data_IF_950003333361
#
_entry.id   IF_950003333361
#
_cell.length_a   1.000
_cell.length_b   1.000
_cell.length_c   1.000
_cell.angle_alpha   90.00
_cell.angle_beta   90.00
_cell.angle_gamma   90.00
#
_symmetry.space_group_name_H-M   'P 1'
#
loop_
_entity.id
_entity.type
_entity.pdbx_description
1 polymer ?
#
# COMPACT_ATOMS: atom_id res chain seq x y z
N UNK A 1 -10.47 -0.24 8.37
CA UNK A 1 -10.74 -0.76 6.85
C UNK A 1 -10.29 -0.61 5.58
N UNK A 2 -10.29 0.48 5.57
CA UNK A 2 -9.91 0.72 4.03
C UNK A 2 -8.44 1.12 3.39
N UNK A 3 -7.82 1.06 4.35
CA UNK A 3 -6.11 0.89 4.31
C UNK A 3 -5.70 -0.66 4.11
N UNK A 4 -6.45 -1.51 4.70
CA UNK A 4 -5.72 -2.75 4.61
C UNK A 4 -6.39 -3.68 3.61
N UNK A 5 -5.47 -3.80 2.64
CA UNK A 5 -6.24 -4.38 1.45
C UNK A 5 -5.29 -5.66 1.07
N UNK A 6 -6.10 -7.12 0.74
CA UNK A 6 -5.35 -7.89 0.69
C UNK A 6 -5.71 -9.02 -1.55
N UNK A 7 -4.11 -9.31 -2.10
CA UNK A 7 -4.47 -9.48 -3.34
C UNK A 7 -4.56 -11.21 -3.15
N UNK A 8 -5.85 -12.06 -3.55
CA UNK A 8 -5.55 -13.34 -3.65
C UNK A 8 -6.05 -13.43 -5.07
N UNK A 9 -5.59 -15.13 -5.09
CA UNK A 9 -5.14 -15.72 -6.37
C UNK A 9 -6.70 -16.32 -6.76
N UNK A 10 -6.77 -16.79 -7.89
CA UNK A 10 -8.08 -17.29 -7.97
C UNK A 10 -8.65 -18.76 -7.43
N UNK A 11 -7.38 -19.45 -6.98
CA UNK A 11 -7.41 -20.69 -6.04
C UNK A 11 -7.32 -20.36 -4.67
N UNK A 12 -7.95 -19.04 -4.25
CA UNK A 12 -8.13 -18.69 -2.88
C UNK A 12 -6.76 -18.16 -2.22
N UNK A 13 -5.55 -18.56 -2.37
CA UNK A 13 -4.46 -18.24 -1.65
C UNK A 13 -3.83 -16.58 -1.69
N UNK A 14 -3.60 -16.28 -0.57
CA UNK A 14 -2.79 -14.44 -0.39
C UNK A 14 -1.84 -14.64 -1.58
N UNK A 15 -1.93 -13.58 -2.20
CA UNK A 15 -0.66 -13.84 -3.38
C UNK A 15 0.26 -12.25 -2.42
N UNK A 16 -0.30 -11.12 -2.12
CA UNK A 16 0.46 -10.33 -1.33
C UNK A 16 -0.54 -9.21 -0.51
N UNK A 17 -0.49 -8.12 -0.16
CA UNK A 17 -0.96 -7.37 0.90
C UNK A 17 -0.47 -5.70 0.94
N UNK A 18 -1.36 -4.74 0.99
CA UNK A 18 -0.87 -3.47 1.89
C UNK A 18 -1.55 -3.30 3.10
N UNK A 19 -0.79 -2.32 3.80
CA UNK A 19 -1.65 -1.86 5.02
C UNK A 19 -0.70 -0.59 4.77
N UNK A 20 -1.39 0.18 5.32
CA UNK A 20 -1.04 2.03 6.07
C UNK A 20 -2.38 2.32 6.36
N UNK A 21 -2.20 3.69 6.75
CA UNK A 21 -3.34 4.52 7.42
C UNK A 21 -2.85 5.72 7.06
N UNK A 22 -3.84 7.22 7.61
CA UNK A 22 -3.50 8.46 7.08
C UNK A 22 -2.63 9.02 8.96
N UNK A 23 -2.08 9.93 8.51
CA UNK A 23 -1.56 10.65 9.39
C UNK A 23 -1.28 12.32 9.44
N UNK A 24 -0.45 12.57 10.15
CA UNK A 24 -0.13 14.14 10.25
C UNK A 24 -1.20 15.17 10.45
N UNK A 25 -0.89 16.18 10.16
CA UNK A 25 -1.92 17.79 10.41
C UNK A 25 -1.53 18.33 9.55
N UNK A 26 -2.64 19.35 9.32
CA UNK A 26 -2.66 21.08 8.37
C UNK A 26 -1.82 20.09 6.89
N UNK A 27 -0.55 20.94 6.66
CA UNK A 27 -0.35 20.27 5.31
C UNK A 27 0.99 19.48 5.43
N UNK A 28 0.79 18.54 6.34
CA UNK A 28 1.47 16.98 6.53
C UNK A 28 0.27 16.06 6.96
N UNK A 29 -0.56 16.53 6.41
CA UNK A 29 -1.56 15.07 5.84
C UNK A 29 -1.41 14.31 5.29
N UNK A 30 -1.14 13.26 5.23
CA UNK A 30 -0.51 12.32 4.47
C UNK A 30 -1.21 11.18 4.78
N UNK A 31 -0.79 9.87 3.93
CA UNK A 31 -1.02 8.49 4.16
C UNK A 31 0.37 8.25 4.05
N UNK A 32 0.31 6.84 4.90
CA UNK A 32 1.18 5.96 5.28
C UNK A 32 1.26 4.55 4.93
N UNK A 33 2.43 4.38 4.37
CA UNK A 33 2.37 2.57 4.23
C UNK A 33 2.93 2.27 5.43
N UNK A 34 2.24 1.34 6.06
CA UNK A 34 2.92 0.68 7.06
C UNK A 34 3.67 -0.45 6.66
N UNK A 35 2.76 -0.93 5.44
CA UNK A 35 3.75 -3.10 5.23
C UNK A 35 2.85 -2.84 3.78
N UNK A 36 3.87 -3.38 2.57
CA UNK A 36 3.79 -3.79 1.55
C UNK A 36 4.43 -5.01 1.24
N UNK A 37 3.54 -6.25 0.73
CA UNK A 37 4.55 -7.37 0.84
C UNK A 37 3.67 -8.36 -0.35
N UNK A 38 4.93 -8.88 -1.21
CA UNK A 38 4.04 -9.99 -2.19
C UNK A 38 5.25 -11.36 -2.41
N UNK A 39 4.07 -12.54 -2.08
CA UNK A 39 5.18 -13.35 -2.14
C UNK A 39 6.08 -13.73 -2.95
N UNK A 40 6.98 -14.62 -2.71
CA UNK A 40 7.90 -14.42 -3.97
C UNK A 40 7.67 -15.25 -5.35
N UNK A 41 6.44 -15.82 -5.42
CA UNK A 41 5.95 -16.41 -6.67
C UNK A 41 5.61 -15.92 -7.51
N UNK A 42 4.50 -14.52 -6.83
CA UNK A 42 3.68 -13.98 -7.72
C UNK A 42 4.42 -12.43 -8.00
N UNK A 43 5.56 -12.58 -7.14
CA UNK A 43 6.74 -11.08 -7.64
C UNK A 43 6.46 -11.24 -9.32
N UNK A 44 7.20 -9.70 -9.67
CA UNK A 44 7.42 -8.96 -11.04
C UNK A 44 5.48 -9.26 -11.98
N UNK A 45 4.87 -9.37 -11.28
CA UNK A 45 3.47 -9.35 -12.09
C UNK A 45 3.00 -7.95 -11.97
N UNK A 46 3.47 -6.83 -11.45
CA UNK A 46 2.69 -5.78 -10.83
C UNK A 46 2.15 -5.45 -10.11
N UNK A 47 1.82 -6.65 -9.04
CA UNK A 47 1.14 -6.61 -7.91
C UNK A 47 1.21 -5.49 -6.70
N UNK A 48 2.40 -5.10 -6.28
CA UNK A 48 2.87 -4.34 -5.73
C UNK A 48 2.38 -2.85 -6.15
N UNK A 49 2.66 -2.77 -7.20
CA UNK A 49 2.35 -1.42 -7.97
C UNK A 49 1.03 -1.26 -7.61
N UNK A 50 -0.38 -2.18 -8.04
CA UNK A 50 -1.33 -2.48 -7.72
C UNK A 50 -2.01 -1.64 -6.64
N UNK A 51 -1.56 -2.76 -5.58
CA UNK A 51 -1.30 -2.19 -4.44
C UNK A 51 -1.10 -0.75 -3.80
N UNK A 52 -0.02 -0.03 -4.08
CA UNK A 52 0.24 0.40 -3.94
C UNK A 52 -0.62 1.96 -4.88
N UNK A 53 -1.24 1.66 -6.15
CA UNK A 53 -2.24 2.74 -6.60
C UNK A 53 -3.76 3.00 -5.88
N UNK A 54 -3.81 1.60 -5.19
CA UNK A 54 -5.01 1.27 -4.23
C UNK A 54 -5.27 2.20 -3.46
N UNK A 55 -3.89 1.83 -2.82
CA UNK A 55 -3.64 2.96 -1.05
C UNK A 55 -3.49 4.94 -1.49
N UNK A 56 -3.18 4.73 -2.76
CA UNK A 56 -2.75 6.31 -3.43
C UNK A 56 -3.86 6.89 -3.46
N UNK A 57 -5.21 6.08 -4.24
CA UNK A 57 -6.40 6.32 -4.24
C UNK A 57 -7.47 6.52 -3.41
N UNK A 58 -7.40 5.56 -2.19
CA UNK A 58 -7.85 5.76 -0.89
C UNK A 58 -7.28 6.53 -0.19
N UNK A 59 -6.54 7.10 -0.40
CA UNK A 59 -5.88 8.72 0.36
C UNK A 59 -6.29 9.97 -0.20
N UNK A 60 -6.04 10.01 -1.41
CA UNK A 60 -6.68 11.07 -1.98
C UNK A 60 -8.45 10.86 -1.62
N UNK A 61 -9.17 10.25 -2.28
CA UNK A 61 -10.44 9.86 -1.83
C UNK A 61 -11.44 9.92 -0.69
N UNK A 62 -10.80 9.37 0.04
CA UNK A 62 -11.51 9.53 1.64
C UNK A 62 -11.02 10.49 2.28
N UNK A 63 -9.20 10.58 2.54
CA UNK A 63 -8.85 11.67 3.61
C UNK A 63 -8.04 13.13 2.95
N UNK A 64 -8.50 12.80 1.64
CA UNK A 64 -7.69 13.98 1.02
C UNK A 64 -6.21 14.37 1.05
N UNK A 65 -5.75 13.09 1.51
CA UNK A 65 -3.87 13.07 1.73
C UNK A 65 -3.46 13.72 0.77
N UNK A 66 -2.10 14.76 1.33
CA UNK A 66 -1.36 15.78 0.07
C UNK A 66 -0.27 14.95 -0.36
N UNK A 67 -0.18 13.51 -0.17
CA UNK A 67 1.02 12.86 -0.21
C UNK A 67 0.62 11.30 0.09
N UNK A 68 1.66 10.44 -0.24
CA UNK A 68 1.65 9.30 0.48
C UNK A 68 3.31 9.21 0.93
N UNK A 69 3.66 8.48 2.25
CA UNK A 69 5.41 8.08 2.24
C UNK A 69 5.58 6.41 2.84
N UNK A 70 6.64 6.12 3.13
CA UNK A 70 6.87 5.16 3.63
C UNK A 70 8.53 4.67 3.83
N UNK A 71 8.95 4.04 4.77
CA UNK A 71 9.88 3.90 5.26
C UNK A 71 10.45 2.88 4.01
N UNK A 72 11.97 2.63 3.96
CA UNK A 72 12.27 1.32 3.32
C UNK A 72 14.16 1.40 3.67
N UNK A 73 14.29 0.11 3.90
CA UNK A 73 16.12 0.16 3.96
C UNK A 73 16.57 0.54 2.98
N UNK A 74 17.60 1.51 3.06
CA UNK A 74 18.66 1.82 2.15
C UNK A 74 19.29 0.54 1.46
N UNK A 75 19.40 -0.95 2.03
CA UNK A 75 19.85 -2.00 1.46
C UNK A 75 18.97 -2.63 0.63
N UNK A 76 17.91 -2.80 0.18
CA UNK A 76 16.50 -3.33 -0.19
C UNK A 76 16.52 -2.29 -2.00
N UNK A 77 17.37 -3.15 -2.52
CA UNK A 77 17.80 -2.65 -3.86
C UNK A 77 16.36 -3.93 -4.77
#
# INVERSE_FOLDING_TARGET
PDYFHSAVSPGGRVMGYIMGKVEGQGESWHGHVTAVSVASEFRRQKLAKKLMNLLEEISDKMDKAYFVDLFVRASNT
#
